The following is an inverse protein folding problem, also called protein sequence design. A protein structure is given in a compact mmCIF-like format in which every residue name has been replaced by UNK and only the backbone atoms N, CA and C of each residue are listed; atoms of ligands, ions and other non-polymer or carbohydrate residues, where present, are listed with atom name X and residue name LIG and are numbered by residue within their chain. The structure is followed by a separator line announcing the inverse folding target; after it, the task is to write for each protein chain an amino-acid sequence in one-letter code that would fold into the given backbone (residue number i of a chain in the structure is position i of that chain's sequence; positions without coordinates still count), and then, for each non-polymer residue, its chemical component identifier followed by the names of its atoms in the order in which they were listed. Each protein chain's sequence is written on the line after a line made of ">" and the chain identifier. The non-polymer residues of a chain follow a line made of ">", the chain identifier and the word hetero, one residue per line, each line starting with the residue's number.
data_IF_483649222856
#
_entry.id   IF_483649222856
#
_cell.length_a   1.000
_cell.length_b   1.000
_cell.length_c   1.000
_cell.angle_alpha   90.00
_cell.angle_beta   90.00
_cell.angle_gamma   90.00
#
_symmetry.space_group_name_H-M   'P 1'
#
loop_
_entity.id
_entity.type
_entity.pdbx_description
1 polymer ?
#
# COMPACT_ATOMS: atom_id res chain seq x y z
N UNK A 1 3.67 -8.49 -1.00
CA UNK A 1 2.14 -7.57 -1.44
C UNK A 1 1.34 -8.80 -1.54
N UNK A 2 1.29 -10.22 -1.65
CA UNK A 2 0.17 -10.62 -1.39
C UNK A 2 -0.71 -10.91 -0.39
N UNK A 3 -0.22 -10.32 1.19
CA UNK A 3 -0.92 -10.42 2.56
C UNK A 3 -2.06 -9.43 2.44
N UNK A 4 -1.71 -8.29 2.27
CA UNK A 4 -2.54 -7.21 2.38
C UNK A 4 -4.17 -7.47 1.70
N UNK A 5 -4.19 -8.57 0.47
CA UNK A 5 -5.35 -8.73 0.13
C UNK A 5 -5.93 -10.27 0.54
N UNK A 6 -5.15 -10.69 1.36
CA UNK A 6 -5.65 -11.70 1.98
C UNK A 6 -6.30 -11.96 3.24
N UNK A 7 -6.21 -10.50 3.64
CA UNK A 7 -7.16 -10.04 5.29
C UNK A 7 -7.96 -9.58 4.61
N UNK A 8 -8.79 -10.04 5.23
CA UNK A 8 -10.75 -9.65 5.67
C UNK A 8 -10.84 -8.42 6.56
N UNK A 9 -10.09 -8.18 7.43
CA UNK A 9 -10.50 -7.34 8.32
C UNK A 9 -9.80 -5.98 7.98
N UNK A 10 -10.53 -4.55 7.81
CA UNK A 10 -10.35 -3.55 7.71
C UNK A 10 -9.56 -2.43 8.56
N UNK A 11 -9.52 -2.94 9.77
CA UNK A 11 -8.40 -2.27 10.85
C UNK A 11 -7.18 -3.08 10.57
N UNK A 12 -6.81 -4.20 10.65
CA UNK A 12 -5.79 -4.54 10.45
C UNK A 12 -4.96 -4.27 9.16
N UNK A 13 -6.08 -4.22 7.61
CA UNK A 13 -5.28 -3.86 7.12
C UNK A 13 -5.03 -1.85 6.89
N UNK A 14 -5.53 -1.38 7.48
CA UNK A 14 -5.33 0.08 8.02
C UNK A 14 -4.01 0.28 8.36
N UNK A 15 -3.26 -0.78 9.14
CA UNK A 15 -2.38 -0.78 10.05
C UNK A 15 -0.95 -1.04 8.80
N UNK A 16 -1.24 -2.31 8.13
CA UNK A 16 -0.68 -2.93 7.18
C UNK A 16 -0.48 -1.67 6.33
N UNK A 17 -1.13 -0.84 5.86
CA UNK A 17 -1.36 -0.12 4.45
C UNK A 17 -0.47 1.09 5.04
N UNK A 18 -0.90 1.57 6.32
CA UNK A 18 0.41 2.42 6.99
C UNK A 18 1.93 1.95 7.11
N UNK A 19 2.06 0.62 6.84
CA UNK A 19 3.54 0.37 6.93
C UNK A 19 3.80 -0.07 5.70
N UNK A 20 3.47 -0.28 4.47
CA UNK A 20 3.67 -0.97 2.98
C UNK A 20 3.58 0.74 2.74
N UNK A 21 2.67 1.69 2.64
CA UNK A 21 2.93 3.09 2.57
C UNK A 21 4.14 3.93 2.49
N UNK A 22 4.56 3.75 3.80
CA UNK A 22 6.09 4.52 4.13
C UNK A 22 6.94 3.43 3.38
N UNK A 23 7.09 2.25 3.39
CA UNK A 23 8.36 1.22 2.66
C UNK A 23 8.47 2.03 1.27
N UNK A 24 6.95 1.44 0.29
CA UNK A 24 7.17 2.60 -1.29
C UNK A 24 7.17 3.61 -1.13
N UNK A 25 7.36 5.02 -0.35
CA UNK A 25 7.99 6.18 -0.58
C UNK A 25 9.41 6.11 0.02
N UNK A 26 9.97 5.11 0.75
CA UNK A 26 11.44 5.42 1.25
C UNK A 26 11.71 4.43 -0.35
N UNK A 27 11.59 3.39 -0.78
CA UNK A 27 12.10 2.91 -2.23
C UNK A 27 12.06 3.90 -3.00
N UNK A 28 10.84 4.65 -3.25
CA UNK A 28 10.55 6.11 -4.49
C UNK A 28 11.60 7.37 -4.04
N UNK A 29 12.25 7.43 -2.88
CA UNK A 29 13.25 8.26 -2.84
C UNK A 29 14.70 7.97 -2.95
N UNK A 30 14.75 6.98 -2.52
CA UNK A 30 16.18 6.04 -2.74
C UNK A 30 16.44 5.85 -4.67
N UNK A 31 15.21 6.12 -5.65
CA UNK A 31 15.07 6.18 -6.88
C UNK A 31 15.15 4.87 -7.45
N UNK A 32 14.66 3.63 -6.04
CA UNK A 32 14.90 2.33 -6.55
C UNK A 32 13.29 1.71 -7.83
N UNK A 33 12.60 3.19 -7.13
CA UNK A 33 11.19 2.87 -8.19
C UNK A 33 10.80 4.40 -8.20
N UNK A 34 10.45 4.25 -9.54
CA UNK A 34 9.60 5.68 -10.16
C UNK A 34 8.79 6.19 -9.15
N UNK A 35 8.67 7.38 -8.98
CA UNK A 35 7.39 8.22 -7.92
C UNK A 35 6.39 7.59 -8.55
N UNK A 36 5.81 7.76 -9.97
CA UNK A 36 4.60 7.39 -10.43
C UNK A 36 4.35 5.81 -10.02
N UNK A 37 5.55 5.14 -10.43
CA UNK A 37 4.95 3.86 -9.94
C UNK A 37 4.34 3.60 -8.21
N UNK A 38 5.11 4.28 -7.55
CA UNK A 38 5.06 4.31 -6.12
C UNK A 38 3.78 4.80 -5.70
N UNK A 39 3.85 5.40 -6.85
CA UNK A 39 1.82 6.47 -6.28
C UNK A 39 0.79 5.59 -7.13
N UNK A 40 1.12 4.71 -8.15
CA UNK A 40 0.21 3.98 -8.48
C UNK A 40 0.10 3.08 -7.68
N UNK A 41 0.45 2.15 -7.01
CA UNK A 41 0.57 1.74 -6.29
C UNK A 41 -0.01 1.54 -4.70
N UNK A 42 0.49 2.86 -4.40
CA UNK A 42 -0.35 3.23 -3.37
C UNK A 42 -1.72 3.90 -3.62
N UNK A 43 -2.49 4.12 -4.55
CA UNK A 43 -3.73 4.22 -4.83
C UNK A 43 -3.89 2.66 -5.09
N UNK A 44 -3.80 1.89 -5.76
CA UNK A 44 -4.37 0.93 -5.65
C UNK A 44 -4.81 -0.26 -4.48
N UNK A 45 -3.78 0.00 -3.66
CA UNK A 45 -3.73 -0.57 -2.08
C UNK A 45 -5.12 0.62 -1.20
N UNK A 46 -4.75 2.20 -1.62
CA UNK A 46 -5.85 2.44 -0.78
C UNK A 46 -7.87 2.15 -1.44
N UNK A 47 -7.84 1.87 -2.76
CA UNK A 47 -8.74 1.17 -3.06
C UNK A 47 -9.62 0.24 -2.71
N UNK A 48 -8.14 -0.99 -2.99
CA UNK A 48 -8.56 -1.86 -2.03
C UNK A 48 -9.02 -1.52 -0.43
N UNK A 49 -8.40 -1.25 0.31
CA UNK A 49 -8.81 -1.06 1.42
C UNK A 49 -9.87 -0.38 2.01
N UNK A 50 -10.17 0.59 1.33
CA UNK A 50 -11.86 1.18 0.88
C UNK A 50 -12.29 0.50 0.68
N UNK A 51 -12.45 -0.39 -0.14
CA UNK A 51 -13.44 -1.54 -0.76
C UNK A 51 -13.92 -2.72 -0.03
N UNK A 52 -12.83 -2.85 1.33
CA UNK A 52 -13.03 -3.89 2.35
C UNK A 52 -14.38 -2.63 3.17
N UNK A 53 -15.28 -3.18 3.56
CA UNK A 53 -16.83 -2.96 4.07
C UNK A 53 -16.08 -3.08 6.01
#
# INVERSE_FOLDING_TARGET
>A
MKRLFATTDKTEAQELLKKVSSMLDKLAKRNIIHKNKAARHKSQLYKHVNSLA
#
